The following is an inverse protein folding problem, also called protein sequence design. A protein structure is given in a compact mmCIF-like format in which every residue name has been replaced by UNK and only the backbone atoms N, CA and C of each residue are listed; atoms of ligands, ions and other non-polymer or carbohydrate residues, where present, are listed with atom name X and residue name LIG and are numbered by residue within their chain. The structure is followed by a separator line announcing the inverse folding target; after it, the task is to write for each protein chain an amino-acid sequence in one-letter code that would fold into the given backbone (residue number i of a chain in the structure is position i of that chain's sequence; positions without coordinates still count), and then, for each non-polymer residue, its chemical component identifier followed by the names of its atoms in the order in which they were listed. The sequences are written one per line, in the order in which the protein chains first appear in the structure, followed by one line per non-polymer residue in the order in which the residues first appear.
data_IF_450297245347
#
_entry.id   IF_450297245347
#
_cell.length_a   1.000
_cell.length_b   1.000
_cell.length_c   1.000
_cell.angle_alpha   90.00
_cell.angle_beta   90.00
_cell.angle_gamma   90.00
#
_symmetry.space_group_name_H-M   'P 1'
#
loop_
_entity.id
_entity.type
_entity.pdbx_description
1 polymer ?
#
# COMPACT_ATOMS: atom_id res chain seq x y z
N UNK A 1 32.53 -25.70 -18.69
CA UNK A 1 33.70 -25.24 -19.38
C UNK A 1 32.84 -23.84 -19.64
N UNK A 2 33.07 -22.57 -19.28
CA UNK A 2 32.28 -21.10 -20.23
C UNK A 2 33.83 -20.68 -21.22
N UNK A 3 32.93 -20.34 -22.28
CA UNK A 3 33.54 -19.70 -23.74
C UNK A 3 34.18 -18.63 -23.59
N UNK A 4 34.97 -17.99 -23.28
CA UNK A 4 35.45 -16.82 -23.15
C UNK A 4 35.52 -15.87 -24.11
N UNK A 5 34.59 -14.39 -23.98
CA UNK A 5 34.60 -13.57 -24.65
C UNK A 5 32.67 -13.15 -25.09
N UNK A 6 31.92 -13.95 -24.46
CA UNK A 6 30.56 -13.60 -24.53
C UNK A 6 29.93 -12.84 -23.91
N UNK A 7 29.66 -11.88 -23.92
CA UNK A 7 28.87 -10.38 -22.66
C UNK A 7 27.38 -11.25 -23.13
N UNK A 8 27.33 -11.65 -21.69
CA UNK A 8 25.73 -12.22 -21.50
C UNK A 8 24.63 -10.97 -21.77
N UNK A 9 23.67 -11.50 -23.19
CA UNK A 9 22.74 -10.47 -22.65
C UNK A 9 21.63 -10.30 -21.60
N UNK A 10 21.11 -8.92 -21.62
CA UNK A 10 20.05 -9.11 -20.56
C UNK A 10 19.00 -9.98 -19.79
N UNK A 11 18.48 -11.02 -21.25
CA UNK A 11 18.20 -12.05 -20.85
C UNK A 11 18.94 -13.00 -20.06
N UNK A 12 19.85 -13.31 -20.68
CA UNK A 12 20.69 -14.32 -19.70
C UNK A 12 21.40 -14.09 -18.53
N UNK A 13 21.60 -12.53 -18.15
CA UNK A 13 21.76 -12.48 -17.24
C UNK A 13 20.78 -12.25 -16.09
N UNK A 14 19.70 -11.96 -16.50
CA UNK A 14 18.25 -11.83 -15.44
C UNK A 14 17.80 -13.57 -15.73
N UNK A 15 18.14 -13.89 -16.00
CA UNK A 15 18.11 -15.72 -16.16
C UNK A 15 19.01 -16.62 -15.31
N UNK A 16 20.24 -16.26 -15.09
CA UNK A 16 21.17 -16.77 -14.46
C UNK A 16 21.15 -16.14 -13.36
N UNK A 17 20.97 -15.10 -12.99
CA UNK A 17 20.52 -14.17 -11.82
C UNK A 17 19.12 -14.73 -11.08
N UNK A 18 17.90 -14.97 -11.71
CA UNK A 18 17.21 -15.18 -10.94
C UNK A 18 17.08 -16.78 -10.66
N UNK A 19 17.75 -17.44 -11.38
CA UNK A 19 18.47 -19.38 -11.34
C UNK A 19 19.22 -19.23 -9.69
N UNK A 20 20.30 -18.43 -9.92
CA UNK A 20 20.76 -18.10 -8.79
C UNK A 20 20.13 -17.52 -7.13
N UNK A 21 19.40 -16.90 -7.37
CA UNK A 21 19.21 -15.94 -5.93
C UNK A 21 17.48 -15.91 -5.37
N UNK A 22 16.69 -16.24 -6.85
CA UNK A 22 15.49 -16.99 -6.61
C UNK A 22 15.28 -17.79 -6.74
N UNK A 23 15.21 -18.55 -6.18
CA UNK A 23 14.74 -19.93 -6.08
C UNK A 23 13.43 -20.40 -6.44
N UNK A 24 13.40 -21.63 -6.92
CA UNK A 24 11.60 -22.01 -7.42
C UNK A 24 11.33 -21.98 -6.32
N UNK A 25 11.36 -22.35 -5.21
CA UNK A 25 10.37 -22.68 -3.98
C UNK A 25 10.32 -21.29 -3.62
N UNK A 26 10.81 -19.89 -3.51
CA UNK A 26 10.81 -18.87 -3.04
C UNK A 26 9.57 -18.23 -3.85
N UNK A 27 9.63 -18.41 -5.01
CA UNK A 27 9.11 -18.12 -6.50
C UNK A 27 7.28 -18.52 -5.96
N UNK A 28 7.16 -19.98 -5.49
CA UNK A 28 6.01 -20.84 -5.43
C UNK A 28 5.41 -20.24 -4.26
N UNK A 29 6.30 -20.19 -3.53
CA UNK A 29 6.14 -19.47 -1.80
C UNK A 29 5.40 -18.31 -1.84
N UNK A 30 6.11 -17.25 -2.83
CA UNK A 30 5.71 -16.49 -3.04
C UNK A 30 4.40 -15.66 -3.84
N UNK A 31 4.32 -16.84 -4.97
CA UNK A 31 2.72 -16.79 -5.67
C UNK A 31 2.09 -17.68 -4.40
N UNK A 32 2.33 -18.98 -3.88
CA UNK A 32 1.08 -18.95 -2.99
C UNK A 32 1.31 -17.88 -2.09
N UNK A 33 1.71 -17.12 -1.49
CA UNK A 33 1.26 -16.12 -0.69
C UNK A 33 0.37 -14.74 -1.52
N UNK A 34 1.25 -14.64 -2.38
CA UNK A 34 0.35 -13.77 -3.40
C UNK A 34 -1.41 -14.27 -3.93
N UNK A 35 -1.60 -14.80 -4.30
CA UNK A 35 -3.01 -15.78 -4.14
C UNK A 35 -3.61 -16.16 -3.16
N UNK A 36 -3.23 -16.11 -1.78
CA UNK A 36 -3.96 -16.07 -0.53
C UNK A 36 -3.85 -14.46 0.21
N UNK A 37 -3.19 -13.98 -0.55
CA UNK A 37 -3.52 -12.54 -0.52
C UNK A 37 -4.76 -11.94 -0.13
N UNK A 38 -5.17 -11.30 0.89
CA UNK A 38 -6.67 -10.50 1.49
C UNK A 38 -6.33 -8.99 1.46
N UNK A 39 -7.52 -8.32 1.09
CA UNK A 39 -6.93 -6.85 1.01
C UNK A 39 -6.56 -6.24 2.79
N UNK A 40 -7.56 -6.85 3.58
CA UNK A 40 -7.50 -6.44 4.54
C UNK A 40 -7.35 -4.94 4.93
N UNK A 41 -6.64 -3.83 5.40
CA UNK A 41 -6.36 -2.25 5.80
C UNK A 41 -5.79 -2.06 4.36
N UNK A 42 -5.63 -1.92 3.39
CA UNK A 42 -4.99 -1.91 2.08
C UNK A 42 -6.28 -1.38 0.98
N UNK A 43 -6.06 0.32 0.24
CA UNK A 43 -6.91 -0.07 -0.60
C UNK A 43 -6.52 -0.72 -1.78
N UNK A 44 -7.51 -1.02 -2.15
CA UNK A 44 -8.03 -1.80 -3.86
C UNK A 44 -7.08 -1.85 -4.42
N UNK A 45 -6.18 -0.29 -5.27
CA UNK A 45 -5.35 -0.29 -5.89
C UNK A 45 -4.16 -0.43 -5.17
N UNK A 46 -3.71 -0.51 -4.12
CA UNK A 46 -2.32 -1.15 -3.42
C UNK A 46 -2.14 -2.82 -3.52
N UNK A 47 -3.91 -3.32 -3.33
CA UNK A 47 -3.60 -4.75 -3.26
C UNK A 47 -3.57 -5.04 -5.21
N UNK A 48 -3.98 -4.63 -5.84
CA UNK A 48 -4.37 -4.41 -7.35
C UNK A 48 -2.63 -4.48 -8.19
N UNK A 49 -1.75 -5.63 -9.00
CA UNK A 49 -0.84 -5.06 -9.58
C UNK A 49 -1.51 -4.87 -10.70
N UNK A 50 -1.55 -4.17 -11.56
CA UNK A 50 -2.06 -3.78 -13.09
C UNK A 50 -1.32 -4.67 -14.14
N UNK A 51 0.03 -4.85 -13.52
CA UNK A 51 1.21 -5.02 -14.77
C UNK A 51 0.98 -6.39 -15.52
N UNK A 52 0.61 -7.60 -14.87
CA UNK A 52 -0.04 -8.73 -15.61
C UNK A 52 -1.45 -9.38 -15.49
N UNK A 53 -1.68 -9.44 -16.95
CA UNK A 53 -2.38 -10.16 -17.83
C UNK A 53 -3.75 -9.80 -17.95
N UNK A 54 -4.09 -10.46 -19.28
CA UNK A 54 -5.46 -10.09 -19.94
C UNK A 54 -6.82 -10.97 -18.87
N UNK A 55 -7.86 -10.48 -19.46
CA UNK A 55 -9.12 -10.82 -18.64
C UNK A 55 -9.31 -12.00 -18.56
N UNK A 56 -9.15 -12.60 -17.55
CA UNK A 56 -8.77 -14.03 -16.83
C UNK A 56 -10.18 -14.21 -15.61
N UNK A 57 -11.31 -15.11 -15.97
CA UNK A 57 -11.90 -15.46 -15.14
C UNK A 57 -12.12 -15.71 -13.66
N UNK A 58 -10.77 -16.08 -13.55
CA UNK A 58 -10.16 -16.58 -12.42
C UNK A 58 -9.78 -15.21 -11.34
N UNK A 59 -9.67 -14.55 -12.33
CA UNK A 59 -8.97 -12.85 -11.22
C UNK A 59 -9.98 -12.34 -10.66
N UNK A 60 -11.21 -12.28 -11.42
CA UNK A 60 -12.69 -11.96 -11.10
C UNK A 60 -12.53 -12.44 -9.60
N UNK A 61 -12.41 -13.22 -9.35
CA UNK A 61 -13.26 -14.86 -8.34
C UNK A 61 -11.78 -14.63 -7.53
N UNK A 62 -10.29 -14.41 -7.52
CA UNK A 62 -9.49 -14.11 -6.89
C UNK A 62 -9.84 -12.24 -6.41
N UNK A 63 -9.78 -11.75 -6.46
CA UNK A 63 -10.53 -10.44 -6.44
C UNK A 63 -11.26 -9.88 -5.53
N UNK A 64 -13.09 -10.84 -5.98
CA UNK A 64 -13.93 -11.05 -5.25
C UNK A 64 -13.37 -11.69 -3.34
N UNK A 65 -12.64 -12.83 -3.72
CA UNK A 65 -12.68 -13.66 -2.29
C UNK A 65 -11.53 -12.71 -1.52
N UNK A 66 -10.60 -12.30 -2.27
CA UNK A 66 -9.29 -10.91 -1.24
C UNK A 66 -9.72 -9.72 -0.74
N UNK A 67 -11.48 -9.06 -1.29
CA UNK A 67 -12.05 -8.00 -0.82
C UNK A 67 -12.34 -8.38 0.81
N UNK A 68 -12.55 -7.29 1.09
CA UNK A 68 -13.19 -7.06 2.47
C UNK A 68 -14.91 -7.76 2.46
N UNK A 69 -14.86 -8.68 3.42
CA UNK A 69 -16.86 -9.44 3.36
C UNK A 69 -17.80 -8.46 3.37
N UNK A 70 -17.36 -6.67 3.57
CA UNK A 70 -18.97 -5.81 3.53
C UNK A 70 -18.82 -5.78 2.29
N UNK A 71 -17.49 -5.63 1.02
CA UNK A 71 -17.73 -5.45 -0.42
C UNK A 71 -17.73 -6.83 -1.19
N UNK A 72 -17.45 -7.71 -0.35
CA UNK A 72 -18.13 -8.92 -1.14
C UNK A 72 -19.47 -9.01 -1.32
N UNK A 73 -20.12 -8.64 -0.42
CA UNK A 73 -21.54 -8.96 0.01
C UNK A 73 -22.44 -8.40 -1.15
N UNK A 74 -22.03 -6.94 -1.36
CA UNK A 74 -22.30 -6.12 -2.20
C UNK A 74 -21.98 -6.58 -3.46
N UNK A 75 -21.04 -6.58 -4.07
CA UNK A 75 -20.25 -6.99 -5.42
C UNK A 75 -20.40 -8.29 -5.57
N UNK A 76 -21.00 -8.91 -5.40
CA UNK A 76 -21.39 -10.54 -5.55
C UNK A 76 -22.29 -10.73 -6.58
N UNK A 77 -23.55 -9.56 -6.31
CA UNK A 77 -24.45 -9.55 -7.47
C UNK A 77 -24.32 -8.76 -8.22
N UNK A 78 -23.05 -7.90 -9.06
CA UNK A 78 -23.42 -6.49 -9.94
C UNK A 78 -22.52 -6.56 -10.72
N UNK A 79 -21.60 -7.58 -11.08
CA UNK A 79 -20.43 -7.02 -11.85
C UNK A 79 -20.82 -7.82 -13.29
N UNK A 80 -20.46 -7.29 -14.47
CA UNK A 80 -20.83 -8.04 -15.99
C UNK A 80 -19.33 -8.20 -16.32
N UNK A 81 -18.30 -7.52 -16.53
CA UNK A 81 -16.98 -7.45 -16.72
C UNK A 81 -15.89 -7.55 -15.42
N UNK A 82 -14.43 -8.01 -15.55
CA UNK A 82 -13.32 -7.79 -14.83
C UNK A 82 -13.28 -5.62 -14.54
N UNK A 83 -13.52 -5.32 -15.38
CA UNK A 83 -13.35 -3.58 -15.28
C UNK A 83 -14.50 -2.83 -14.75
N UNK A 84 -15.70 -3.36 -14.38
CA UNK A 84 -16.72 -2.83 -14.16
C UNK A 84 -16.86 -3.73 -12.44
N UNK A 85 -16.17 -4.79 -12.43
CA UNK A 85 -16.12 -5.21 -10.84
C UNK A 85 -14.81 -4.16 -9.94
N UNK A 86 -13.74 -4.02 -10.73
CA UNK A 86 -12.51 -3.12 -9.88
C UNK A 86 -13.33 -1.65 -10.18
N UNK A 87 -13.47 -1.38 -10.57
CA UNK A 87 -14.75 0.19 -10.82
C UNK A 87 -15.72 0.30 -9.72
N UNK A 88 -16.39 -0.41 -10.10
CA UNK A 88 -17.55 -0.41 -8.69
C UNK A 88 -16.94 -0.49 -7.10
N UNK A 89 -15.91 -1.40 -7.19
CA UNK A 89 -14.83 -1.89 -6.08
C UNK A 89 -14.58 -0.34 -5.49
N UNK A 90 -14.45 0.42 -6.67
CA UNK A 90 -13.39 1.36 -6.40
C UNK A 90 -14.57 2.66 -5.71
N UNK A 91 -15.49 2.82 -6.91
CA UNK A 91 -16.75 3.90 -6.23
C UNK A 91 -17.20 3.73 -4.79
N UNK A 92 -16.97 2.35 -4.90
CA UNK A 92 -17.76 2.01 -3.01
C UNK A 92 -16.68 2.04 -2.24
N UNK A 93 -15.30 2.02 -2.14
CA UNK A 93 -14.16 2.31 -1.17
C UNK A 93 -14.13 3.91 -1.00
N UNK A 94 -14.98 4.66 -2.30
CA UNK A 94 -14.36 5.98 -2.14
C UNK A 94 -15.75 6.56 -1.46
N UNK A 95 -17.09 6.09 -1.55
CA UNK A 95 -18.45 6.43 -0.84
C UNK A 95 -18.51 5.62 0.32
N UNK A 96 -17.54 5.06 1.20
CA UNK A 96 -17.85 4.31 2.34
C UNK A 96 -16.89 5.50 3.31
N UNK A 97 -15.92 6.25 1.82
CA UNK A 97 -15.08 7.29 2.54
C UNK A 97 -13.91 6.94 2.66
N UNK A 98 -12.66 7.14 3.51
CA UNK A 98 -11.41 6.65 3.96
C UNK A 98 -11.50 5.34 4.88
N UNK A 99 -11.32 4.25 4.54
CA UNK A 99 -11.45 3.47 5.52
C UNK A 99 -10.46 4.06 6.52
N UNK A 100 -11.24 4.31 7.84
CA UNK A 100 -10.11 4.88 9.02
C UNK A 100 -8.87 3.63 8.75
N UNK A 101 -7.86 4.00 8.42
CA UNK A 101 -6.26 3.67 8.93
C UNK A 101 -6.44 3.95 10.28
N UNK A 102 -6.51 2.94 11.07
CA UNK A 102 -6.58 2.65 12.18
C UNK A 102 -5.56 4.13 13.14
N UNK A 103 -6.02 4.74 13.86
CA UNK A 103 -5.10 5.75 14.22
C UNK A 103 -4.09 5.45 14.49
N UNK A 104 -2.90 6.04 13.97
CA UNK A 104 -1.88 5.71 14.61
C UNK A 104 -2.03 5.55 16.17
N UNK A 105 -1.83 4.98 17.00
CA UNK A 105 -2.26 5.13 18.20
C UNK A 105 -0.57 5.77 18.79
N UNK A 106 -0.46 6.86 19.04
CA UNK A 106 0.92 7.60 19.88
C UNK A 106 0.53 6.98 21.30
N UNK A 107 1.68 7.02 21.56
CA UNK A 107 1.65 6.77 22.85
C UNK A 107 0.79 8.10 23.99
N UNK A 108 0.39 8.55 25.19
CA UNK A 108 0.21 9.49 25.39
C UNK A 108 1.20 10.80 25.77
N UNK A 109 2.07 10.78 25.70
CA UNK A 109 3.71 11.19 26.33
C UNK A 109 4.06 12.01 24.84
N UNK A 110 3.64 10.94 23.86
CA UNK A 110 3.98 11.56 22.13
C UNK A 110 2.92 12.28 22.11
N UNK A 111 1.29 12.42 22.16
CA UNK A 111 0.56 12.67 22.27
C UNK A 111 0.24 14.27 22.67
N UNK A 112 1.08 14.85 23.59
CA UNK A 112 0.96 16.00 24.52
C UNK A 112 2.13 16.46 23.76
N UNK A 113 2.88 15.76 23.26
CA UNK A 113 4.48 16.60 22.77
C UNK A 113 3.93 17.03 21.06
N UNK A 114 2.89 16.30 20.86
CA UNK A 114 2.57 16.71 19.34
C UNK A 114 1.57 18.25 19.09
N UNK A 115 0.70 18.11 20.77
CA UNK A 115 0.00 19.26 21.07
C UNK A 115 0.88 20.27 20.83
N UNK A 116 1.66 20.32 21.85
CA UNK A 116 2.33 21.70 21.91
C UNK A 116 3.51 22.11 20.62
N UNK A 117 4.02 20.89 19.76
CA UNK A 117 4.06 21.44 18.36
C UNK A 117 3.63 22.45 17.83
N UNK A 118 2.49 21.49 17.88
CA UNK A 118 1.17 22.16 16.65
C UNK A 118 0.69 23.19 17.13
N UNK A 119 0.54 23.38 18.27
CA UNK A 119 0.38 25.06 19.18
C UNK A 119 1.39 25.98 18.48
N UNK A 120 2.57 25.50 19.05
CA UNK A 120 3.99 26.31 18.61
C UNK A 120 3.93 26.71 17.21
N UNK A 121 3.86 25.76 16.36
CA UNK A 121 3.71 26.12 14.55
C UNK A 121 2.19 27.37 14.37
N UNK A 122 1.22 26.83 14.97
CA UNK A 122 0.06 27.64 14.81
C UNK A 122 0.36 29.54 15.36
N UNK A 123 1.35 28.99 16.62
CA UNK A 123 1.29 30.81 17.15
C UNK A 123 2.65 31.34 16.29
N UNK A 124 3.41 30.76 15.66
CA UNK A 124 5.03 31.48 15.01
C UNK A 124 3.84 31.72 13.34
N UNK A 125 2.93 31.03 13.05
CA UNK A 125 2.03 31.19 11.70
C UNK A 125 3.06 30.67 10.42
N UNK A 126 3.35 29.27 10.91
CA UNK A 126 4.05 28.38 9.96
C UNK A 126 3.07 27.76 9.71
N UNK A 127 1.85 27.26 10.37
CA UNK A 127 0.96 26.58 9.67
C UNK A 127 -0.17 26.77 10.16
N UNK A 128 -1.88 26.46 9.27
CA UNK A 128 -2.88 27.27 9.33
C UNK A 128 -3.68 25.51 10.00
N UNK A 129 -4.54 25.92 11.00
CA UNK A 129 -6.20 24.81 10.89
C UNK A 129 -6.70 24.12 8.99
N UNK A 130 -6.47 23.08 8.80
CA UNK A 130 -7.00 22.95 7.74
C UNK A 130 -8.63 22.48 7.51
N UNK A 131 -9.09 22.60 6.75
CA UNK A 131 -10.89 22.23 6.28
C UNK A 131 -10.76 21.14 5.65
N UNK A 132 -9.60 20.18 4.83
CA UNK A 132 -9.47 19.25 4.01
C UNK A 132 -10.05 18.33 4.79
N UNK A 133 -11.12 17.60 4.28
CA UNK A 133 -11.53 15.97 4.73
C UNK A 133 -10.92 15.41 4.69
N UNK A 134 -9.51 15.22 4.50
CA UNK A 134 -7.94 14.81 4.14
C UNK A 134 -6.76 15.15 4.96
N UNK A 135 -6.68 14.22 6.17
CA UNK A 135 -5.94 14.24 7.07
C UNK A 135 -4.00 13.97 6.41
N UNK A 136 -3.50 14.64 7.16
CA UNK A 136 -2.14 14.47 6.87
C UNK A 136 -1.41 13.60 8.26
N UNK A 137 -0.59 12.67 7.87
CA UNK A 137 0.04 11.66 8.41
C UNK A 137 1.12 12.72 9.33
N UNK A 138 1.68 12.65 10.95
CA UNK A 138 2.74 13.06 10.96
C UNK A 138 2.96 11.92 12.00
N UNK A 139 4.41 12.13 12.28
CA UNK A 139 5.46 10.73 12.55
C UNK A 139 6.10 12.18 13.25
N UNK A 140 7.17 11.43 14.56
CA UNK A 140 8.38 11.80 15.34
C UNK A 140 9.64 10.81 15.09
N UNK A 141 10.40 11.36 14.73
CA UNK A 141 11.67 11.52 14.11
C UNK A 141 12.80 11.76 15.42
N UNK A 142 13.54 11.04 16.06
CA UNK A 142 14.72 11.37 16.49
C UNK A 142 15.50 12.22 15.85
N UNK A 143 16.43 13.13 16.77
CA UNK A 143 17.02 13.95 16.02
C UNK A 143 18.34 13.49 16.72
N UNK A 144 19.22 13.63 15.14
CA UNK A 144 20.88 12.91 15.30
C UNK A 144 21.83 13.02 16.32
N UNK A 145 21.18 14.16 17.52
CA UNK A 145 22.67 14.94 17.91
C UNK A 145 21.71 15.17 19.94
N UNK A 146 20.50 15.09 20.01
CA UNK A 146 20.35 15.72 20.90
C UNK A 146 18.84 15.30 21.94
N UNK A 147 18.91 14.21 21.95
CA UNK A 147 17.92 13.11 22.83
C UNK A 147 16.30 13.20 22.19
N UNK A 148 16.21 14.96 21.53
CA UNK A 148 14.73 15.04 21.38
C UNK A 148 14.06 14.63 20.27
N UNK A 149 13.04 14.64 19.93
CA UNK A 149 12.03 14.10 19.13
C UNK A 149 11.66 15.57 18.12
N UNK A 150 11.88 15.50 16.62
CA UNK A 150 11.49 16.41 15.38
C UNK A 150 10.07 15.39 14.97
N UNK A 151 8.93 16.17 14.81
CA UNK A 151 7.34 15.95 14.11
C UNK A 151 8.04 16.40 12.71
N UNK A 152 7.62 15.38 12.13
CA UNK A 152 7.54 15.44 10.63
C UNK A 152 6.28 15.16 9.99
N UNK A 153 5.54 15.88 8.63
CA UNK A 153 4.72 15.28 8.16
C UNK A 153 4.83 15.01 6.88
N UNK A 154 4.23 14.01 5.99
CA UNK A 154 4.48 13.54 4.79
C UNK A 154 3.46 14.00 4.08
N UNK A 155 3.84 15.75 3.30
CA UNK A 155 3.03 15.93 1.68
C UNK A 155 2.60 14.87 1.35
N UNK A 156 1.43 14.52 0.64
CA UNK A 156 1.18 13.26 -0.43
C UNK A 156 1.55 13.58 -1.57
N UNK A 157 2.68 13.08 -2.08
CA UNK A 157 3.16 13.45 -3.51
C UNK A 157 2.17 12.36 -4.49
#
# INVERSE_FOLDING_TARGET
MRRAGHEPTREEFTRAFRAHYIPDSLMEQKKREFRELKQGNKIVMQYYAPEDVADDPRRAARLLNGLDPTLQTHLGRRYQSFTDLVDTALDMENRCGPRLKKAIRMAPDELKELKIQLQEQLDKGFIRPSSSPWGCPALFVEKKDQGGKRLVWTTGR
#
